data_IF_596299298730
#
_entry.id   IF_596299298730
#
_cell.length_a   1.000
_cell.length_b   1.000
_cell.length_c   1.000
_cell.angle_alpha   90.00
_cell.angle_beta   90.00
_cell.angle_gamma   90.00
#
_symmetry.space_group_name_H-M   'P 1'
#
loop_
_entity.id
_entity.type
_entity.pdbx_description
1 polymer ?
#
# COMPACT_ATOMS: atom_id res chain seq x y z
N UNK A 1 -18.96 3.68 0.60
CA UNK A 1 -18.10 3.87 0.73
C UNK A 1 -16.98 2.45 -0.45
N UNK A 2 -15.77 3.04 -0.96
CA UNK A 2 -15.32 2.16 -1.59
C UNK A 2 -14.42 1.19 -0.67
N UNK A 3 -14.49 0.34 -1.75
CA UNK A 3 -13.80 -1.15 -1.19
C UNK A 3 -12.62 -1.75 -2.71
N UNK A 4 -11.75 -2.26 -1.72
CA UNK A 4 -10.51 -2.56 -2.22
C UNK A 4 -10.96 -3.73 -3.12
N UNK A 5 -10.90 -3.56 -4.44
CA UNK A 5 -11.14 -4.44 -5.66
C UNK A 5 -10.32 -5.83 -6.00
N UNK A 6 -8.90 -4.87 -6.33
CA UNK A 6 -7.49 -5.40 -6.94
C UNK A 6 -6.45 -4.70 -6.41
N UNK A 7 -5.32 -5.64 -6.19
CA UNK A 7 -3.81 -5.14 -5.88
C UNK A 7 -2.66 -5.53 -7.05
N UNK A 8 -2.59 -4.55 -7.55
CA UNK A 8 -1.34 -4.89 -8.17
C UNK A 8 -0.05 -3.97 -8.43
N UNK A 9 0.87 -5.22 -8.63
CA UNK A 9 2.14 -4.70 -8.29
C UNK A 9 3.49 -4.48 -9.56
N UNK A 10 3.78 -3.29 -9.26
CA UNK A 10 4.56 -2.84 -10.91
C UNK A 10 5.75 -2.82 -10.61
N UNK A 11 6.54 -3.55 -11.03
CA UNK A 11 8.00 -3.29 -11.12
C UNK A 11 8.90 -2.44 -12.34
N UNK A 12 9.63 -1.55 -11.82
CA UNK A 12 10.10 -0.76 -13.32
C UNK A 12 11.63 -1.27 -13.07
N UNK A 13 12.63 -1.28 -14.31
CA UNK A 13 14.03 -1.91 -14.32
C UNK A 13 14.80 -0.90 -15.08
N UNK A 14 14.35 0.54 -15.72
CA UNK A 14 15.07 1.52 -16.05
C UNK A 14 15.75 2.76 -15.38
N UNK A 15 14.69 3.03 -14.37
CA UNK A 15 15.46 3.91 -13.29
C UNK A 15 15.65 3.85 -11.76
N UNK A 16 15.56 2.51 -11.77
CA UNK A 16 15.70 1.89 -10.61
C UNK A 16 15.14 0.82 -10.30
N UNK A 17 15.58 0.27 -8.85
CA UNK A 17 14.42 -0.95 -9.20
C UNK A 17 13.15 -0.97 -8.15
N UNK A 18 12.19 -0.15 -8.37
CA UNK A 18 11.02 0.48 -7.64
C UNK A 18 9.97 -1.26 -7.81
N UNK A 19 9.45 -1.24 -6.76
CA UNK A 19 8.00 -2.16 -6.89
C UNK A 19 7.38 -1.12 -6.48
N UNK A 20 6.32 -0.60 -6.84
CA UNK A 20 5.18 -0.11 -7.05
C UNK A 20 3.98 -1.16 -6.78
N UNK A 21 3.12 -0.85 -5.36
CA UNK A 21 1.84 -1.29 -5.12
C UNK A 21 0.85 -0.67 -5.65
N UNK A 22 -0.10 -0.73 -6.22
CA UNK A 22 -1.43 -0.19 -7.03
C UNK A 22 -2.41 -1.12 -6.40
N UNK A 23 -3.08 -0.12 -5.49
CA UNK A 23 -4.87 -0.73 -4.89
C UNK A 23 -5.76 0.08 -5.80
N UNK A 24 -6.47 -0.65 -6.82
CA UNK A 24 -7.75 -0.29 -7.22
C UNK A 24 -8.81 -0.50 -6.38
N UNK A 25 -9.98 0.93 -6.48
CA UNK A 25 -11.22 0.88 -5.73
C UNK A 25 -12.01 0.22 -6.82
N UNK A 26 -12.92 -0.53 -5.84
CA UNK A 26 -14.54 -0.61 -6.97
C UNK A 26 -15.43 0.70 -7.83
N UNK A 27 -15.02 1.90 -7.22
CA UNK A 27 -15.19 2.55 -7.70
C UNK A 27 -13.76 3.83 -8.73
N UNK A 28 -14.64 3.64 -10.01
CA UNK A 28 -13.99 4.09 -11.18
C UNK A 28 -12.98 5.32 -11.28
N UNK A 29 -11.83 5.34 -11.62
CA UNK A 29 -10.74 5.85 -11.54
C UNK A 29 -9.94 6.44 -9.93
N UNK A 30 -10.42 5.78 -8.57
CA UNK A 30 -10.23 5.63 -7.60
C UNK A 30 -9.56 4.84 -7.14
N UNK A 31 -7.89 5.26 -7.46
CA UNK A 31 -6.78 4.60 -6.55
C UNK A 31 -5.98 4.79 -5.88
N UNK A 32 -4.90 4.03 -5.19
CA UNK A 32 -3.59 4.54 -4.63
C UNK A 32 -2.34 3.95 -4.93
N UNK A 33 -1.37 4.40 -4.70
CA UNK A 33 -0.08 4.06 -5.14
C UNK A 33 0.81 3.92 -3.61
N UNK A 34 1.62 2.67 -3.34
CA UNK A 34 2.79 2.88 -2.72
C UNK A 34 3.72 2.08 -2.71
N UNK A 35 4.72 1.99 -2.31
CA UNK A 35 6.24 1.38 -2.73
C UNK A 35 6.54 0.41 -1.72
N UNK A 36 6.69 -0.28 -2.47
CA UNK A 36 6.99 -1.89 -1.58
C UNK A 36 8.67 -2.06 -1.92
N UNK A 37 9.53 -1.13 -2.00
CA UNK A 37 10.62 -1.19 -2.86
C UNK A 37 11.89 -1.82 -1.75
N UNK A 38 11.99 -3.05 -2.33
CA UNK A 38 13.37 -3.74 -1.55
C UNK A 38 14.41 -4.84 -3.30
N UNK A 39 15.68 -3.47 -3.12
CA UNK A 39 16.26 -3.87 -4.05
C UNK A 39 16.92 -5.55 -4.54
N UNK A 40 17.01 -5.82 -3.31
CA UNK A 40 17.70 -7.34 -3.03
C UNK A 40 16.53 -8.32 -3.21
N UNK A 41 15.61 -8.59 -2.84
CA UNK A 41 14.12 -9.04 -2.90
C UNK A 41 12.95 -8.66 -3.79
N UNK A 42 13.19 -8.42 -4.95
CA UNK A 42 11.98 -8.14 -4.87
C UNK A 42 10.85 -8.69 -5.21
N UNK A 43 11.11 -9.52 -6.12
CA UNK A 43 10.04 -10.97 -5.96
C UNK A 43 9.37 -11.51 -4.88
N UNK A 44 10.36 -11.67 -4.02
CA UNK A 44 9.81 -12.16 -2.53
C UNK A 44 8.71 -11.37 -2.44
N UNK A 45 9.18 -9.75 -1.99
CA UNK A 45 7.93 -8.61 -2.13
C UNK A 45 6.42 -8.57 -2.84
N UNK A 46 6.88 -9.10 -3.65
CA UNK A 46 5.93 -9.37 -4.68
C UNK A 46 4.51 -10.26 -4.21
N UNK A 47 5.40 -11.58 -3.80
CA UNK A 47 4.85 -12.66 -3.80
C UNK A 47 4.14 -12.42 -2.25
N UNK A 48 4.45 -12.07 -1.33
CA UNK A 48 4.20 -10.99 0.14
C UNK A 48 3.07 -10.46 0.09
N UNK A 49 3.12 -9.59 -0.75
CA UNK A 49 1.77 -8.99 -1.57
C UNK A 49 0.52 -9.92 -1.84
N UNK A 50 0.76 -10.59 -2.74
CA UNK A 50 -0.27 -11.80 -3.94
C UNK A 50 -0.58 -12.54 -2.20
N UNK A 51 0.24 -13.00 -0.88
CA UNK A 51 -0.18 -13.89 -0.24
C UNK A 51 -1.23 -13.17 0.97
N UNK A 52 -1.03 -11.97 1.18
CA UNK A 52 -1.96 -10.79 1.50
C UNK A 52 -3.26 -10.64 0.82
N UNK A 53 -3.33 -10.22 -0.26
CA UNK A 53 -4.20 -9.86 -0.94
C UNK A 53 -5.63 -10.86 -0.69
N UNK A 54 -5.63 -12.06 -0.39
CA UNK A 54 -7.09 -12.59 0.30
C UNK A 54 -8.06 -12.21 1.49
N UNK A 55 -6.59 -11.48 1.71
CA UNK A 55 -6.98 -11.25 3.38
C UNK A 55 -7.80 -9.69 3.26
N UNK A 56 -7.62 -9.27 2.48
CA UNK A 56 -7.93 -7.61 2.47
C UNK A 56 -9.07 -7.12 1.12
N UNK A 57 -8.94 -8.00 0.01
CA UNK A 57 -10.00 -7.92 -0.78
C UNK A 57 -11.40 -7.49 -0.56
N UNK A 58 -12.07 -6.60 -0.72
CA UNK A 58 -13.67 -6.74 -0.55
C UNK A 58 -13.87 -5.80 0.75
N UNK A 59 -12.40 -4.98 1.51
CA UNK A 59 -12.71 -4.60 2.84
C UNK A 59 -12.63 -3.28 2.24
N UNK A 60 -13.43 -2.16 2.62
CA UNK A 60 -13.89 -1.16 3.15
C UNK A 60 -12.14 -0.40 2.95
N UNK A 61 -11.66 0.96 2.10
CA UNK A 61 -9.98 1.36 2.13
C UNK A 61 -10.11 2.62 3.46
N UNK A 62 -10.90 2.74 4.07
CA UNK A 62 -10.86 3.96 5.10
C UNK A 62 -10.61 3.16 6.25
N UNK A 63 -10.71 1.60 6.55
CA UNK A 63 -10.17 0.78 7.26
C UNK A 63 -8.56 1.07 7.42
N UNK A 64 -7.82 1.90 7.06
CA UNK A 64 -6.42 1.26 6.96
C UNK A 64 -5.93 0.80 8.52
N UNK A 65 -6.00 1.40 9.41
CA UNK A 65 -5.78 0.78 10.81
C UNK A 65 -6.25 -0.29 11.06
N UNK A 66 -7.48 -1.09 10.81
CA UNK A 66 -7.70 -2.36 10.97
C UNK A 66 -7.04 -3.01 10.01
N UNK A 67 -7.09 -2.66 8.44
CA UNK A 67 -6.42 -3.18 7.50
C UNK A 67 -4.61 -3.95 8.33
N UNK A 68 -4.32 -2.80 8.90
CA UNK A 68 -2.95 -2.62 9.07
C UNK A 68 -2.79 -4.17 10.34
N UNK A 69 -3.57 -4.14 10.88
CA UNK A 69 -3.59 -4.97 11.83
C UNK A 69 -3.97 -6.45 11.86
N UNK A 70 -4.89 -6.61 10.65
CA UNK A 70 -5.64 -7.76 10.58
C UNK A 70 -4.16 -8.18 9.79
N UNK A 71 -3.42 -7.68 8.93
CA UNK A 71 -2.39 -8.34 7.98
C UNK A 71 -1.08 -8.53 9.28
N UNK A 72 -0.87 -7.52 10.10
CA UNK A 72 0.11 -7.81 11.03
C UNK A 72 -0.24 -9.00 11.88
N UNK A 73 -1.43 -9.28 12.24
CA UNK A 73 -1.61 -10.46 13.11
C UNK A 73 -2.14 -11.75 12.94
N UNK A 74 -1.90 -11.81 11.16
CA UNK A 74 -2.58 -13.21 10.87
C UNK A 74 -1.98 -13.91 10.90
N UNK A 75 -0.62 -14.09 10.80
CA UNK A 75 0.28 -15.08 10.89
C UNK A 75 1.57 -14.90 12.32
N UNK A 76 1.40 -16.64 12.41
CA UNK A 76 2.45 -16.77 13.59
C UNK A 76 3.58 -15.89 13.67
N UNK A 77 4.50 -15.68 12.77
CA UNK A 77 5.98 -15.11 12.55
C UNK A 77 5.05 -13.79 12.29
N UNK A 78 5.60 -13.02 13.05
CA UNK A 78 5.09 -11.28 12.65
C UNK A 78 6.72 -10.66 12.63
N UNK A 79 6.22 -9.83 11.74
CA UNK A 79 7.46 -8.91 11.45
C UNK A 79 8.92 -9.30 10.38
N UNK A 80 9.76 -8.62 10.27
CA UNK A 80 10.36 -9.47 9.05
C UNK A 80 10.60 -8.13 8.15
N UNK A 81 11.76 -8.03 6.92
CA UNK A 81 11.79 -6.98 6.59
C UNK A 81 10.85 -7.35 4.83
N UNK A 82 11.04 -8.24 4.65
CA UNK A 82 9.65 -8.46 3.86
C UNK A 82 8.20 -8.43 3.94
N UNK A 83 8.16 -8.92 4.50
CA UNK A 83 6.14 -8.84 5.07
C UNK A 83 6.13 -7.43 5.31
N UNK A 84 7.12 -6.56 6.28
CA UNK A 84 6.98 -5.06 6.67
C UNK A 84 6.88 -4.17 5.22
N UNK A 85 8.08 -4.38 4.31
CA UNK A 85 7.87 -3.57 3.06
C UNK A 85 6.50 -4.09 2.38
N UNK A 86 6.02 -5.37 2.09
CA UNK A 86 4.55 -5.69 1.47
C UNK A 86 3.78 -4.62 2.18
N UNK A 87 3.43 -5.02 3.16
CA UNK A 87 2.53 -4.04 4.63
C UNK A 87 2.44 -2.70 4.07
N UNK A 88 3.70 -2.27 4.13
CA UNK A 88 4.18 -1.11 4.23
C UNK A 88 3.76 0.12 2.77
N UNK A 89 3.72 -0.67 1.60
CA UNK A 89 3.20 -0.13 0.07
C UNK A 89 1.91 -0.29 -0.27
N UNK A 90 1.40 -1.45 0.74
CA UNK A 90 0.01 -1.59 0.53
C UNK A 90 -0.52 -0.53 1.62
N UNK A 91 -0.30 -0.33 2.86
CA UNK A 91 -0.69 1.10 3.91
C UNK A 91 -0.69 2.41 3.17
N UNK A 92 0.46 2.57 2.49
CA UNK A 92 1.25 4.09 1.86
C UNK A 92 -0.43 4.30 0.89
N UNK A 93 -0.86 3.15 -0.14
CA UNK A 93 -1.25 3.04 -0.87
C UNK A 93 -3.16 3.50 -0.53
N UNK A 94 -3.01 3.06 0.69
CA UNK A 94 -4.72 3.26 0.99
C UNK A 94 -4.48 4.74 1.99
N UNK A 95 -3.81 4.93 2.29
CA UNK A 95 -3.64 6.35 2.69
C UNK A 95 -3.62 7.36 1.20
N UNK A 96 -2.94 7.45 0.59
CA UNK A 96 -2.90 8.05 -0.74
C UNK A 96 -4.74 7.86 -1.36
N UNK A 97 -5.30 6.71 -1.38
CA UNK A 97 -6.60 6.67 -1.62
C UNK A 97 -7.68 7.86 -0.57
N UNK A 98 -6.64 7.88 0.69
CA UNK A 98 -7.68 8.74 1.85
C UNK A 98 -7.63 10.01 1.46
N UNK A 99 -6.18 10.76 1.22
CA UNK A 99 -5.84 11.96 0.45
C UNK A 99 -6.39 12.31 -0.43
N UNK A 100 -6.96 11.17 -1.37
CA UNK A 100 -7.67 11.76 -3.08
C UNK A 100 -9.08 11.78 -2.32
N UNK A 101 -10.14 10.95 -1.79
CA UNK A 101 -11.08 10.85 -1.25
C UNK A 101 -11.46 12.37 -0.07
N UNK A 102 -10.55 12.57 0.51
CA UNK A 102 -10.49 14.00 1.31
C UNK A 102 -10.08 15.25 0.15
N UNK A 103 -9.42 15.13 -1.16
CA UNK A 103 -9.56 16.16 -1.30
C UNK A 103 -8.17 17.05 -1.24
N UNK A 104 -7.09 16.03 -0.34
CA UNK A 104 -6.39 17.12 -0.13
C UNK A 104 -4.92 16.40 -0.31
N UNK A 105 -3.62 16.79 -0.77
CA UNK A 105 -2.06 15.98 -0.39
C UNK A 105 -2.01 14.76 0.86
N UNK A 106 -1.67 14.31 0.09
CA UNK A 106 -0.93 13.18 1.61
C UNK A 106 -0.54 13.77 2.68
N UNK A 107 0.73 14.69 2.47
CA UNK A 107 1.60 15.36 3.20
C UNK A 107 0.77 16.37 4.23
N UNK A 108 -0.39 16.71 3.64
CA UNK A 108 -1.66 18.19 3.93
C UNK A 108 -2.60 17.01 5.43
N UNK A 109 -2.73 15.88 4.63
CA UNK A 109 -3.91 15.08 5.63
C UNK A 109 -2.54 14.42 6.68
N UNK A 110 -1.36 14.28 6.76
CA UNK A 110 -0.54 13.65 7.50
C UNK A 110 -0.28 14.71 8.82
N UNK A 111 -0.59 16.02 8.58
CA UNK A 111 -0.58 17.15 9.55
C UNK A 111 0.62 18.52 8.63
N UNK A 112 0.86 18.69 7.60
CA UNK A 112 1.55 19.49 6.67
C UNK A 112 2.90 19.06 6.44
N UNK A 113 3.35 20.14 5.98
CA UNK A 113 4.51 20.40 5.53
C UNK A 113 5.97 20.94 6.28
N UNK A 114 7.06 20.18 6.64
CA UNK A 114 7.71 20.69 7.52
C UNK A 114 9.01 21.41 6.68
N UNK A 115 9.25 21.21 5.40
CA UNK A 115 10.28 22.12 4.47
C UNK A 115 9.83 21.74 2.90
N UNK A 116 10.67 22.62 2.55
CA UNK A 116 10.00 22.77 0.89
C UNK A 116 10.67 22.14 -0.09
N UNK A 117 11.96 21.35 0.46
CA UNK A 117 12.78 20.55 -0.64
C UNK A 117 13.74 19.71 0.59
N UNK A 118 14.31 18.97 -0.63
CA UNK A 118 14.92 17.56 -0.09
C UNK A 118 16.10 17.59 0.25
#
# INVERSE_FOLDING_TARGET
MAKIKSIDCIRTRRSGMWTIVKVLTDQPGLYGIGSASDVNHPETVIQAVETIKPTIIGRTVDQIEDIWQCVHTSGYWRNGSILNTALGGIDVALWDIKGKVAGLPLYQLLGGKCRSAV
#
